data_IF_167921574204
#
_entry.id   IF_167921574204
#
_cell.length_a   1.000
_cell.length_b   1.000
_cell.length_c   1.000
_cell.angle_alpha   90.00
_cell.angle_beta   90.00
_cell.angle_gamma   90.00
#
_symmetry.space_group_name_H-M   'P 1'
#
loop_
_entity.id
_entity.type
_entity.pdbx_description
1 polymer ?
#
# COMPACT_ATOMS: atom_id res chain seq x y z
N UNK A 1 -23.39 -17.52 24.16
CA UNK A 1 -22.35 -17.80 25.30
C UNK A 1 -22.60 -17.27 26.56
N UNK A 2 -22.45 -17.72 27.78
CA UNK A 2 -22.04 -17.02 29.21
C UNK A 2 -21.35 -16.99 30.20
N UNK A 3 -20.78 -16.09 30.82
CA UNK A 3 -20.17 -15.75 31.61
C UNK A 3 -20.42 -15.19 32.68
N UNK A 4 -19.91 -15.64 33.74
CA UNK A 4 -19.99 -14.76 35.04
C UNK A 4 -19.05 -13.50 35.24
N UNK A 5 -19.75 -12.37 36.24
CA UNK A 5 -19.02 -10.94 36.21
C UNK A 5 -17.22 -11.49 36.41
N UNK A 6 -17.01 -12.08 37.29
CA UNK A 6 -15.59 -12.63 38.14
C UNK A 6 -15.09 -13.40 37.09
N UNK A 7 -15.33 -14.45 35.97
CA UNK A 7 -15.16 -14.68 34.99
C UNK A 7 -14.18 -13.59 34.00
N UNK A 8 -15.32 -13.33 33.48
CA UNK A 8 -15.46 -12.03 32.71
C UNK A 8 -14.00 -10.97 32.81
N UNK A 9 -14.32 -10.63 34.38
CA UNK A 9 -13.09 -9.42 34.32
C UNK A 9 -11.58 -10.54 34.82
N UNK A 10 -11.89 -11.62 35.02
CA UNK A 10 -10.27 -12.09 35.02
C UNK A 10 -9.92 -12.08 33.69
N UNK A 11 -10.63 -11.94 32.53
CA UNK A 11 -9.65 -12.11 31.03
C UNK A 11 -8.81 -11.11 30.72
N UNK A 12 -7.81 -10.93 29.79
CA UNK A 12 -7.44 -9.90 29.49
C UNK A 12 -8.49 -8.47 28.78
N UNK A 13 -7.84 -7.44 28.46
CA UNK A 13 -8.87 -6.68 27.48
C UNK A 13 -9.20 -6.81 26.42
N UNK A 14 -8.22 -7.69 25.56
CA UNK A 14 -7.80 -8.06 24.11
C UNK A 14 -9.40 -9.00 23.96
N UNK A 15 -9.37 -9.82 25.37
CA UNK A 15 -10.45 -11.18 25.32
C UNK A 15 -11.51 -10.58 25.23
N UNK A 16 -11.67 -9.77 26.06
CA UNK A 16 -13.12 -9.47 26.80
C UNK A 16 -13.72 -8.36 25.19
N UNK A 17 -12.69 -7.81 24.72
CA UNK A 17 -13.25 -7.08 23.16
C UNK A 17 -13.41 -8.16 21.82
N UNK A 18 -12.30 -9.48 22.37
CA UNK A 18 -13.01 -10.58 20.79
C UNK A 18 -14.71 -10.88 21.86
N UNK A 19 -14.56 -11.29 22.81
CA UNK A 19 -15.73 -11.76 22.93
C UNK A 19 -17.04 -11.09 22.71
N UNK A 20 -16.75 -9.54 22.62
CA UNK A 20 -17.71 -8.46 22.72
C UNK A 20 -18.20 -8.48 20.95
N UNK A 21 -17.07 -8.45 20.00
CA UNK A 21 -17.07 -8.90 18.51
C UNK A 21 -18.12 -10.39 18.20
N UNK A 22 -17.47 -11.10 19.24
CA UNK A 22 -18.39 -12.77 18.62
C UNK A 22 -19.80 -12.77 19.01
N UNK A 23 -20.21 -11.89 20.25
CA UNK A 23 -22.17 -11.58 20.57
C UNK A 23 -22.08 -10.92 19.70
N UNK A 24 -21.38 -9.63 18.78
CA UNK A 24 -21.96 -8.79 18.02
C UNK A 24 -22.73 -9.88 16.28
N UNK A 25 -21.63 -10.44 15.90
CA UNK A 25 -21.66 -11.78 15.19
C UNK A 25 -22.95 -13.02 15.53
N UNK A 26 -22.51 -13.62 16.37
CA UNK A 26 -23.83 -14.12 17.15
C UNK A 26 -25.75 -13.67 16.82
N UNK A 27 -25.16 -12.17 17.72
CA UNK A 27 -26.80 -11.82 17.50
C UNK A 27 -27.13 -11.39 15.99
N UNK A 28 -26.31 -10.48 14.85
CA UNK A 28 -26.90 -10.98 14.21
C UNK A 28 -27.03 -11.62 12.86
N UNK A 29 -26.01 -13.19 13.45
CA UNK A 29 -26.67 -14.22 12.60
C UNK A 29 -28.03 -14.89 13.01
N UNK A 30 -28.89 -14.21 14.27
CA UNK A 30 -29.68 -15.37 15.27
C UNK A 30 -30.81 -13.99 14.88
N UNK A 31 -30.90 -13.04 14.15
CA UNK A 31 -31.38 -11.79 14.35
C UNK A 31 -32.64 -12.37 14.32
N UNK A 32 -33.36 -13.49 13.61
CA UNK A 32 -34.74 -13.51 13.22
C UNK A 32 -35.21 -14.50 14.44
N UNK A 33 -33.88 -15.28 14.67
CA UNK A 33 -34.30 -16.21 15.84
C UNK A 33 -34.77 -15.36 17.96
N UNK A 34 -35.93 -14.67 17.79
CA UNK A 34 -35.93 -13.63 18.88
C UNK A 34 -35.75 -14.67 20.49
N UNK A 35 -35.81 -15.83 20.47
CA UNK A 35 -35.59 -16.47 21.61
C UNK A 35 -33.82 -16.61 21.88
N UNK A 36 -33.24 -16.71 20.63
CA UNK A 36 -31.76 -16.97 20.99
C UNK A 36 -31.30 -15.08 20.40
N UNK A 37 -31.84 -14.45 19.77
CA UNK A 37 -31.58 -12.69 20.15
C UNK A 37 -31.49 -12.36 21.54
N UNK A 38 -32.66 -12.40 22.46
CA UNK A 38 -32.73 -11.89 23.39
C UNK A 38 -32.38 -12.53 24.59
N UNK A 39 -31.75 -13.47 24.43
CA UNK A 39 -30.46 -13.95 25.46
C UNK A 39 -29.20 -13.93 25.07
N UNK A 40 -29.18 -13.84 23.78
CA UNK A 40 -27.25 -13.18 23.65
C UNK A 40 -27.41 -12.08 23.81
N UNK A 41 -28.72 -10.89 23.59
CA UNK A 41 -28.54 -9.18 23.84
C UNK A 41 -28.62 -9.35 25.50
N UNK A 42 -29.04 -9.65 26.59
CA UNK A 42 -28.78 -9.86 27.89
C UNK A 42 -27.51 -10.38 28.43
N UNK A 43 -26.49 -11.30 27.68
CA UNK A 43 -25.47 -11.69 27.97
C UNK A 43 -24.53 -10.57 27.51
N UNK A 44 -24.47 -9.74 26.15
CA UNK A 44 -23.66 -9.07 26.03
C UNK A 44 -23.75 -7.85 26.22
N UNK A 45 -24.99 -7.35 26.79
CA UNK A 45 -25.42 -6.30 28.00
C UNK A 45 -24.33 -5.77 29.06
N UNK A 46 -24.74 -7.39 29.98
CA UNK A 46 -23.98 -7.87 30.98
C UNK A 46 -22.00 -7.32 30.89
N UNK A 47 -21.67 -8.20 29.41
CA UNK A 47 -20.62 -7.39 28.91
C UNK A 47 -19.97 -6.28 29.39
N UNK A 48 -21.00 -5.48 28.39
CA UNK A 48 -20.98 -4.29 28.25
C UNK A 48 -20.75 -3.03 29.54
N UNK A 49 -21.42 -3.72 30.66
CA UNK A 49 -21.58 -3.22 31.65
C UNK A 49 -20.46 -3.59 32.52
N UNK A 50 -19.85 -4.75 32.54
CA UNK A 50 -18.54 -4.68 33.06
C UNK A 50 -17.49 -4.45 32.84
N UNK A 51 -17.38 -3.70 31.56
CA UNK A 51 -16.67 -3.18 31.02
C UNK A 51 -17.17 -1.22 30.84
N UNK A 52 -18.61 -1.34 31.16
CA UNK A 52 -17.98 0.01 31.49
C UNK A 52 -18.35 0.73 29.99
N UNK A 53 -18.89 0.25 29.41
CA UNK A 53 -19.49 0.65 28.19
C UNK A 53 -20.51 1.45 28.08
N UNK A 54 -20.91 2.30 27.73
CA UNK A 54 -22.48 3.05 28.11
C UNK A 54 -22.89 2.90 26.54
N UNK A 55 -24.22 1.79 26.50
CA UNK A 55 -25.48 1.71 25.90
C UNK A 55 -26.27 2.89 25.76
N UNK A 56 -26.50 3.67 24.49
CA UNK A 56 -27.13 4.70 24.04
C UNK A 56 -28.62 4.31 23.39
N UNK A 57 -29.02 2.69 23.72
CA UNK A 57 -30.19 2.11 22.96
C UNK A 57 -30.75 0.94 23.96
N UNK A 58 -31.90 1.20 23.91
CA UNK A 58 -32.67 -0.61 24.05
C UNK A 58 -32.36 -1.69 23.48
N UNK A 59 -31.04 -2.19 23.40
CA UNK A 59 -31.16 -3.50 22.48
C UNK A 59 -32.19 -4.22 22.57
N UNK A 60 -32.76 -4.36 23.65
CA UNK A 60 -33.79 -5.77 23.53
C UNK A 60 -34.59 -5.22 22.43
N UNK A 61 -35.20 -4.26 22.32
CA UNK A 61 -36.54 -3.70 21.40
C UNK A 61 -36.08 -2.75 20.48
N UNK A 62 -34.48 -2.72 20.25
CA UNK A 62 -33.97 -2.09 18.84
C UNK A 62 -34.82 -3.15 17.64
N UNK A 63 -34.51 -2.43 15.92
CA UNK A 63 -34.48 -2.95 14.89
C UNK A 63 -33.30 -3.40 14.82
N UNK A 64 -33.07 -4.29 13.96
CA UNK A 64 -31.74 -4.68 13.33
C UNK A 64 -30.88 -3.51 13.03
N UNK A 65 -31.15 -2.58 12.57
CA UNK A 65 -30.44 -1.57 11.97
C UNK A 65 -29.79 -0.78 13.21
N UNK A 66 -30.98 0.11 14.20
CA UNK A 66 -30.43 0.32 15.43
C UNK A 66 -29.48 -0.37 16.06
N UNK A 67 -29.56 -1.37 16.13
CA UNK A 67 -28.42 -2.79 16.96
C UNK A 67 -27.46 -2.23 15.90
N UNK A 68 -26.94 -2.20 14.90
CA UNK A 68 -26.11 -2.16 13.85
C UNK A 68 -25.24 -1.20 14.08
N UNK A 69 -26.08 0.23 14.38
CA UNK A 69 -25.79 1.71 14.42
C UNK A 69 -24.98 2.01 15.30
N UNK A 70 -24.95 0.86 16.56
CA UNK A 70 -24.52 0.99 17.48
C UNK A 70 -23.42 0.12 17.80
N UNK A 71 -23.76 -1.06 17.30
CA UNK A 71 -22.68 -2.02 17.54
C UNK A 71 -21.32 -1.95 16.49
N UNK A 72 -21.52 -1.42 14.77
CA UNK A 72 -20.44 -1.30 14.46
C UNK A 72 -19.55 -0.10 15.01
N UNK A 73 -19.82 1.06 15.41
CA UNK A 73 -19.14 2.11 16.12
C UNK A 73 -17.97 1.41 17.20
N UNK A 74 -18.93 0.60 17.96
CA UNK A 74 -17.99 -0.32 19.06
C UNK A 74 -17.46 -1.39 18.38
N UNK A 75 -17.80 -2.06 17.51
CA UNK A 75 -16.77 -3.26 16.83
C UNK A 75 -15.68 -2.46 16.12
N UNK A 76 -15.36 -1.14 15.22
CA UNK A 76 -14.75 -0.28 14.74
C UNK A 76 -13.43 -0.04 16.03
N UNK A 77 -13.85 0.02 17.24
CA UNK A 77 -12.91 1.10 18.47
C UNK A 77 -12.43 -0.29 19.09
N UNK A 78 -13.64 -1.45 19.01
CA UNK A 78 -12.49 -2.44 19.23
C UNK A 78 -11.78 -3.36 18.52
N UNK A 79 -12.34 -3.20 17.23
CA UNK A 79 -11.43 -3.72 15.79
C UNK A 79 -10.70 -3.56 15.24
N UNK A 80 -9.59 -2.47 15.74
CA UNK A 80 -8.44 -1.96 15.82
C UNK A 80 -7.53 -3.56 15.17
N UNK A 81 -8.06 -4.40 15.35
CA UNK A 81 -7.16 -5.97 15.25
C UNK A 81 -8.00 -6.82 14.22
N UNK A 82 -9.12 -6.70 14.51
CA UNK A 82 -9.58 -8.23 13.52
C UNK A 82 -11.20 -8.21 12.45
N UNK A 83 -10.66 -8.53 11.38
CA UNK A 83 -11.46 -8.42 10.20
C UNK A 83 -11.58 -9.58 10.05
N UNK A 84 -12.57 -10.58 9.11
CA UNK A 84 -13.13 -11.69 8.79
C UNK A 84 -12.23 -12.17 7.74
N UNK A 85 -11.39 -11.46 7.24
CA UNK A 85 -10.29 -11.70 6.27
C UNK A 85 -8.89 -11.41 7.27
N UNK A 86 -8.18 -12.61 7.40
CA UNK A 86 -6.57 -12.16 7.40
C UNK A 86 -5.92 -10.94 6.74
N UNK A 87 -6.33 -9.65 7.21
CA UNK A 87 -5.88 -8.86 6.50
C UNK A 87 -4.45 -9.05 7.33
N UNK A 88 -3.58 -9.30 6.37
CA UNK A 88 -1.82 -8.87 6.69
C UNK A 88 -1.79 -7.80 7.44
N UNK A 89 -2.03 -7.36 8.68
CA UNK A 89 -1.52 -6.07 9.24
C UNK A 89 -0.48 -5.55 9.72
N UNK A 90 0.87 -7.25 9.50
CA UNK A 90 2.14 -6.59 9.80
C UNK A 90 2.87 -7.17 8.25
N UNK A 91 4.23 -6.61 8.35
CA UNK A 91 4.50 -6.95 7.30
C UNK A 91 5.26 -8.24 7.26
N UNK A 92 5.41 -9.76 6.54
CA UNK A 92 5.65 -10.75 7.03
C UNK A 92 7.02 -11.06 7.26
N UNK A 93 7.16 -12.14 8.03
CA UNK A 93 8.50 -12.91 7.98
C UNK A 93 9.13 -13.20 6.80
N UNK A 94 10.10 -12.33 6.14
CA UNK A 94 10.86 -12.11 4.63
C UNK A 94 11.19 -14.12 4.17
N UNK A 95 10.17 -14.48 3.38
CA UNK A 95 10.72 -15.97 2.82
C UNK A 95 11.17 -15.43 1.66
N UNK A 96 12.24 -15.51 0.73
CA UNK A 96 13.21 -15.62 -0.41
C UNK A 96 12.61 -14.81 -1.01
N UNK A 97 12.43 -12.99 -0.57
CA UNK A 97 12.72 -11.98 -2.26
C UNK A 97 13.33 -12.41 -3.37
N UNK A 98 12.25 -12.87 -4.11
CA UNK A 98 12.73 -12.58 -5.53
C UNK A 98 13.13 -11.23 -6.21
N UNK A 99 14.49 -10.78 -6.67
CA UNK A 99 14.51 -9.94 -7.23
C UNK A 99 14.05 -9.51 -8.58
N UNK A 100 13.48 -8.70 -9.17
CA UNK A 100 13.10 -8.61 -10.63
C UNK A 100 13.86 -8.02 -11.35
N UNK A 101 14.30 -8.31 -12.39
CA UNK A 101 15.30 -7.33 -13.11
C UNK A 101 15.15 -6.26 -14.44
N UNK A 102 13.88 -5.25 -13.40
CA UNK A 102 13.94 -4.27 -12.80
C UNK A 102 14.18 -3.37 -12.86
N UNK A 103 14.84 -2.20 -12.92
CA UNK A 103 15.39 -0.75 -12.67
C UNK A 103 14.65 0.38 -12.98
N UNK A 104 14.86 1.60 -11.81
CA UNK A 104 14.29 2.79 -11.83
C UNK A 104 15.24 3.30 -12.21
N UNK A 105 15.31 4.14 -12.90
CA UNK A 105 16.36 5.69 -13.02
C UNK A 105 15.34 6.47 -12.13
N UNK A 106 16.16 7.42 -11.55
CA UNK A 106 15.21 9.13 -11.02
C UNK A 106 16.27 9.86 -11.75
N UNK A 107 15.26 10.78 -12.52
CA UNK A 107 16.11 11.79 -13.12
C UNK A 107 16.23 13.14 -12.47
N UNK A 108 16.97 13.84 -11.64
CA UNK A 108 17.11 14.75 -10.91
C UNK A 108 15.41 14.89 -10.31
N UNK A 109 15.18 14.14 -9.25
CA UNK A 109 14.08 14.32 -8.36
C UNK A 109 14.53 15.45 -7.69
N UNK A 110 13.56 16.31 -7.48
CA UNK A 110 13.19 17.43 -6.28
C UNK A 110 12.56 17.12 -5.03
N UNK A 111 11.96 16.36 -5.09
CA UNK A 111 11.22 15.98 -3.46
C UNK A 111 11.54 14.48 -3.14
N UNK A 112 12.36 14.75 -1.57
CA UNK A 112 12.65 13.72 -1.08
C UNK A 112 11.80 12.80 -0.68
N UNK A 113 10.26 13.53 -0.43
CA UNK A 113 8.93 12.49 -0.27
C UNK A 113 8.88 11.41 -1.23
N UNK A 114 9.14 12.20 -2.50
CA UNK A 114 8.32 11.17 -3.51
C UNK A 114 9.69 10.53 -3.65
N UNK A 115 11.28 10.43 -3.79
CA UNK A 115 12.00 9.52 -3.67
C UNK A 115 11.69 8.56 -2.35
N UNK A 116 11.39 9.29 -1.47
CA UNK A 116 11.25 7.50 -0.32
C UNK A 116 9.98 6.64 -0.90
N UNK A 117 8.92 7.63 -1.03
CA UNK A 117 7.53 7.00 -2.00
C UNK A 117 8.19 5.94 -3.12
N UNK A 118 9.01 6.20 -3.96
CA UNK A 118 9.25 5.24 -4.92
C UNK A 118 10.23 3.53 -4.35
N UNK A 119 11.32 4.33 -3.33
CA UNK A 119 11.85 3.05 -2.65
C UNK A 119 10.77 1.94 -2.20
N UNK A 120 9.59 2.73 -1.26
CA UNK A 120 8.90 1.38 -1.07
C UNK A 120 8.00 0.69 -1.91
N UNK A 121 7.99 1.52 -3.45
CA UNK A 121 7.23 0.95 -4.26
C UNK A 121 7.90 -0.11 -5.02
N UNK A 122 9.51 0.12 -4.90
CA UNK A 122 10.08 -0.39 -5.83
C UNK A 122 10.48 -1.53 -5.26
N UNK A 123 10.32 -2.04 -3.47
CA UNK A 123 10.41 -2.99 -2.50
C UNK A 123 9.29 -4.29 -2.66
N UNK A 124 7.93 -3.62 -3.39
CA UNK A 124 6.45 -3.79 -3.06
C UNK A 124 6.91 -4.92 -4.49
N UNK A 125 7.71 -4.49 -5.59
CA UNK A 125 7.34 -5.08 -6.59
C UNK A 125 8.76 -5.75 -7.15
N UNK A 126 9.69 -5.89 -5.83
CA UNK A 126 11.14 -6.77 -6.07
C UNK A 126 12.19 -6.09 -7.04
N UNK A 127 12.21 -4.58 -7.25
CA UNK A 127 12.78 -3.98 -8.31
C UNK A 127 14.16 -4.22 -7.71
N UNK A 128 15.14 -4.62 -8.66
CA UNK A 128 16.76 -4.87 -8.92
C UNK A 128 17.42 -3.62 -7.96
N UNK A 129 17.53 -2.70 -8.07
CA UNK A 129 18.23 -1.58 -8.40
C UNK A 129 17.59 0.03 -8.31
N UNK A 130 17.84 0.96 -7.93
CA UNK A 130 17.11 2.23 -8.21
C UNK A 130 18.45 2.89 -8.34
N UNK A 131 18.52 3.78 -9.18
CA UNK A 131 19.71 4.90 -10.00
C UNK A 131 19.03 6.26 -9.63
N UNK A 132 20.05 7.23 -8.65
CA UNK A 132 19.46 7.98 -8.36
C UNK A 132 20.57 9.18 -9.27
N UNK A 133 19.95 10.08 -9.83
CA UNK A 133 20.61 11.00 -10.89
C UNK A 133 20.46 12.42 -10.39
N UNK A 134 21.86 13.01 -10.60
CA UNK A 134 22.32 14.78 -10.92
C UNK A 134 22.13 15.13 -8.78
N UNK A 135 20.98 15.71 -8.38
CA UNK A 135 20.31 16.73 -7.55
C UNK A 135 19.37 15.52 -6.73
N UNK A 136 19.04 14.10 -7.04
CA UNK A 136 18.40 13.73 -6.72
C UNK A 136 18.82 12.82 -5.31
N UNK A 137 18.08 13.15 -4.44
CA UNK A 137 18.16 13.06 -2.75
C UNK A 137 18.28 11.88 -2.69
N UNK A 138 19.74 11.35 -1.86
CA UNK A 138 19.78 9.72 -1.46
C UNK A 138 19.30 9.49 0.07
N UNK A 139 19.64 7.92 0.28
CA UNK A 139 18.84 7.56 1.48
C UNK A 139 20.17 8.07 2.27
N UNK A 140 20.70 8.77 2.43
CA UNK A 140 21.40 9.63 3.28
C UNK A 140 20.78 10.90 3.99
N UNK A 141 19.71 10.84 3.05
CA UNK A 141 18.27 12.21 3.71
C UNK A 141 17.31 11.70 4.56
N UNK A 142 17.59 12.00 5.68
CA UNK A 142 16.28 11.64 6.77
C UNK A 142 15.01 11.69 6.18
N UNK A 143 14.47 12.32 5.18
CA UNK A 143 12.82 12.43 4.57
C UNK A 143 12.83 11.30 4.14
N UNK A 144 13.86 11.37 3.32
CA UNK A 144 13.56 9.73 2.17
C UNK A 144 13.68 8.49 3.27
N UNK A 145 14.49 8.55 4.11
CA UNK A 145 14.04 7.50 5.06
C UNK A 145 13.42 7.10 5.70
N UNK A 146 12.46 8.54 6.31
CA UNK A 146 11.41 8.28 6.80
C UNK A 146 10.04 7.99 6.13
N UNK A 147 9.71 8.54 4.82
CA UNK A 147 8.96 7.85 3.75
C UNK A 147 9.27 6.84 2.96
N UNK A 148 10.40 6.01 3.10
CA UNK A 148 10.88 5.02 2.68
C UNK A 148 10.05 3.52 3.56
N UNK A 149 9.87 4.33 4.98
CA UNK A 149 9.54 3.65 6.12
C UNK A 149 10.78 1.81 6.10
N UNK A 150 11.89 1.90 6.32
CA UNK A 150 13.48 1.07 6.04
C UNK A 150 13.07 0.26 4.60
N UNK A 151 12.82 0.33 3.72
CA UNK A 151 12.80 -0.01 2.37
C UNK A 151 14.05 0.46 1.14
N UNK A 152 14.91 1.15 2.03
CA UNK A 152 16.36 2.01 1.67
C UNK A 152 17.00 0.91 1.85
N UNK A 153 17.20 -0.27 2.91
CA UNK A 153 18.01 -1.41 3.09
C UNK A 153 17.99 -2.67 2.71
N UNK A 154 16.53 -2.37 1.88
CA UNK A 154 16.36 -3.81 1.03
C UNK A 154 16.92 -3.36 -0.49
N UNK A 155 16.55 -2.62 -0.95
CA UNK A 155 16.53 -1.92 -2.95
C UNK A 155 17.64 -1.36 -2.61
N UNK A 156 18.29 -2.12 -3.34
CA UNK A 156 19.59 -1.56 -4.13
C UNK A 156 19.39 -0.48 -5.05
N UNK A 157 20.23 0.31 -4.42
CA UNK A 157 20.46 1.43 -4.97
C UNK A 157 22.02 2.19 -5.41
N UNK A 158 22.10 3.16 -6.27
CA UNK A 158 23.37 3.76 -6.81
C UNK A 158 23.40 5.13 -6.64
N UNK A 159 24.05 6.30 -6.82
CA UNK A 159 24.49 7.52 -6.96
C UNK A 159 24.94 7.91 -8.35
N UNK A 160 24.38 8.58 -9.36
CA UNK A 160 25.36 8.72 -10.43
C UNK A 160 25.14 10.42 -10.51
N UNK A 161 26.38 10.95 -11.07
CA UNK A 161 26.41 12.20 -11.47
C UNK A 161 25.30 12.94 -12.75
N UNK A 162 24.83 12.15 -13.10
CA UNK A 162 24.04 12.53 -14.27
C UNK A 162 23.08 11.33 -14.77
N UNK A 163 22.64 11.62 -15.69
CA UNK A 163 21.23 10.37 -16.11
C UNK A 163 21.16 9.77 -17.29
N UNK A 164 22.52 10.49 -18.06
CA UNK A 164 23.14 10.03 -19.16
C UNK A 164 23.88 8.93 -18.62
N UNK A 165 24.85 8.91 -17.41
CA UNK A 165 25.65 8.26 -16.81
C UNK A 165 24.92 6.84 -16.54
N UNK A 166 23.99 6.73 -15.97
CA UNK A 166 22.68 5.88 -15.54
C UNK A 166 22.34 4.95 -16.34
N UNK A 167 22.25 5.57 -17.64
CA UNK A 167 21.68 4.96 -18.72
C UNK A 167 22.61 3.97 -19.40
N UNK A 168 23.42 4.75 -19.84
CA UNK A 168 24.76 4.24 -20.36
C UNK A 168 25.29 2.51 -19.57
N UNK A 169 25.26 2.95 -18.01
CA UNK A 169 25.71 1.99 -17.11
C UNK A 169 24.76 0.97 -17.28
N UNK A 170 23.53 0.82 -17.57
CA UNK A 170 22.53 -0.37 -17.68
C UNK A 170 22.26 -0.72 -19.11
N UNK A 171 22.69 0.28 -19.76
CA UNK A 171 23.02 -0.30 -21.41
C UNK A 171 24.10 -1.70 -21.92
N UNK A 172 25.08 -0.99 -21.02
CA UNK A 172 25.84 -1.91 -21.20
C UNK A 172 26.00 -3.56 -20.01
N UNK A 173 25.28 -3.40 -19.19
CA UNK A 173 24.72 -4.63 -18.70
C UNK A 173 23.37 -5.08 -19.87
N UNK A 174 22.90 -5.18 -20.89
CA UNK A 174 21.80 -5.22 -21.84
C UNK A 174 20.33 -4.65 -21.35
N UNK A 175 20.56 -4.01 -20.44
CA UNK A 175 18.96 -3.23 -20.25
C UNK A 175 18.29 -2.23 -21.03
N UNK A 176 16.97 -2.62 -21.09
CA UNK A 176 16.74 -1.70 -21.99
C UNK A 176 16.07 -0.54 -21.35
N UNK A 177 15.77 0.56 -21.84
CA UNK A 177 15.58 1.93 -20.92
C UNK A 177 14.12 2.73 -21.76
N UNK A 178 13.00 2.38 -20.63
CA UNK A 178 11.67 3.06 -21.13
C UNK A 178 12.09 4.28 -20.49
N UNK A 179 12.15 5.72 -21.10
CA UNK A 179 11.28 6.85 -20.46
C UNK A 179 9.79 6.97 -20.27
N UNK A 180 9.30 7.52 -18.89
CA UNK A 180 8.13 7.45 -18.81
C UNK A 180 7.68 8.82 -18.59
N UNK A 181 7.53 9.52 -19.94
CA UNK A 181 6.96 10.64 -20.71
C UNK A 181 6.00 11.34 -21.38
N UNK A 182 5.19 11.87 -21.02
CA UNK A 182 3.86 12.31 -22.13
C UNK A 182 4.29 13.37 -23.53
N UNK A 183 5.02 12.60 -24.22
CA UNK A 183 5.22 13.34 -25.81
C UNK A 183 4.33 12.69 -26.42
N UNK A 184 4.32 13.30 -27.84
CA UNK A 184 3.41 13.38 -29.27
C UNK A 184 3.69 12.18 -29.53
N UNK A 185 5.48 11.26 -29.63
CA UNK A 185 5.79 10.14 -29.78
C UNK A 185 5.83 8.96 -28.61
N UNK A 186 5.07 9.27 -27.31
CA UNK A 186 5.28 8.30 -25.98
C UNK A 186 3.94 7.38 -26.87
N UNK A 187 3.91 5.56 -26.24
CA UNK A 187 3.42 4.67 -26.49
C UNK A 187 2.46 4.88 -25.19
N UNK A 188 1.68 4.33 -25.71
CA UNK A 188 0.59 3.96 -24.59
C UNK A 188 1.27 2.82 -23.62
N UNK A 189 1.90 2.42 -22.36
CA UNK A 189 2.68 1.59 -21.74
C UNK A 189 1.83 0.41 -21.48
N UNK A 190 0.72 0.42 -21.70
CA UNK A 190 -0.27 -1.33 -21.77
C UNK A 190 -0.12 -1.92 -23.23
N UNK A 191 0.24 -0.86 -24.39
CA UNK A 191 0.69 -1.44 -25.57
C UNK A 191 2.01 -2.35 -26.13
N UNK A 192 2.95 -2.00 -25.15
CA UNK A 192 4.11 -2.32 -25.46
C UNK A 192 4.65 -3.87 -24.63
N UNK A 193 5.15 -4.47 -24.95
CA UNK A 193 5.98 -5.41 -24.22
C UNK A 193 7.20 -5.19 -23.49
N UNK A 194 7.22 -5.38 -22.69
CA UNK A 194 8.92 -5.02 -21.82
C UNK A 194 9.23 -6.44 -21.92
N UNK A 195 10.46 -6.10 -22.27
CA UNK A 195 11.55 -7.55 -21.87
C UNK A 195 11.78 -7.52 -20.61
N UNK A 196 12.50 -9.00 -20.46
CA UNK A 196 13.06 -9.27 -19.29
C UNK A 196 13.68 -8.12 -18.64
N UNK A 197 14.31 -7.46 -19.04
CA UNK A 197 15.48 -6.99 -18.58
C UNK A 197 15.22 -4.94 -18.59
N UNK A 198 14.72 -4.38 -18.23
CA UNK A 198 14.28 -3.36 -18.16
C UNK A 198 14.44 -1.90 -17.04
N UNK A 199 14.76 -0.60 -17.92
CA UNK A 199 14.76 0.23 -16.94
C UNK A 199 13.19 1.36 -17.22
N UNK A 200 12.75 1.71 -15.84
CA UNK A 200 11.72 2.84 -16.09
C UNK A 200 12.47 4.37 -15.57
N UNK A 201 12.37 4.91 -16.55
CA UNK A 201 13.13 6.43 -16.18
C UNK A 201 11.99 7.11 -15.79
N UNK A 202 12.10 7.82 -14.98
CA UNK A 202 11.33 9.00 -14.11
C UNK A 202 11.89 10.26 -14.00
N UNK A 203 11.21 11.33 -14.46
CA UNK A 203 11.49 12.86 -14.22
C UNK A 203 11.17 13.37 -13.42
N UNK A 204 11.96 14.49 -13.60
CA UNK A 204 11.82 16.00 -12.41
C UNK A 204 10.26 15.98 -12.18
N UNK A 205 9.87 16.49 -11.41
CA UNK A 205 8.38 16.99 -11.24
C UNK A 205 7.81 17.75 -11.81
N UNK A 206 8.67 18.99 -11.99
CA UNK A 206 8.29 20.45 -13.00
C UNK A 206 9.15 20.53 -14.32
N UNK A 207 10.00 19.46 -14.90
CA UNK A 207 10.53 20.06 -15.70
C UNK A 207 10.21 18.48 -16.79
N UNK A 208 9.98 17.60 -16.36
CA UNK A 208 9.87 16.04 -17.39
C UNK A 208 11.18 15.81 -17.39
N UNK A 209 11.69 15.07 -18.00
CA UNK A 209 12.54 14.54 -18.88
C UNK A 209 12.80 15.55 -19.96
N UNK A 210 14.63 16.11 -20.14
CA UNK A 210 15.14 16.72 -20.99
C UNK A 210 15.32 15.99 -22.15
N UNK A 211 14.96 16.73 -23.78
CA UNK A 211 15.13 15.68 -24.78
C UNK A 211 16.42 15.31 -25.10
N UNK A 212 17.31 15.93 -24.48
CA UNK A 212 18.90 15.19 -25.14
C UNK A 212 18.85 13.41 -24.08
N UNK A 213 18.42 13.61 -23.19
CA UNK A 213 18.01 12.22 -22.20
C UNK A 213 17.04 11.46 -23.01
N UNK A 214 15.67 11.83 -23.28
CA UNK A 214 14.95 11.13 -23.51
C UNK A 214 15.48 10.58 -25.62
N UNK A 215 16.15 11.06 -25.89
CA UNK A 215 16.66 10.69 -27.01
C UNK A 215 17.80 9.55 -26.57
N UNK A 216 17.86 9.25 -25.58
CA UNK A 216 19.42 8.03 -25.32
C UNK A 216 18.18 6.95 -25.18
N UNK A 217 17.12 7.06 -24.59
CA UNK A 217 16.40 6.24 -23.87
C UNK A 217 16.15 5.30 -25.39
N UNK A 218 15.48 3.40 -25.14
CA UNK A 218 15.40 2.78 -26.03
C UNK A 218 14.08 3.20 -26.59
N UNK A 219 12.84 3.67 -25.50
CA UNK A 219 11.09 3.87 -26.40
C UNK A 219 10.86 4.90 -25.23
N UNK A 220 10.03 5.81 -25.78
CA UNK A 220 9.23 6.37 -24.75
C UNK A 220 7.71 6.23 -24.83
N UNK A 221 7.23 5.88 -23.25
CA UNK A 221 6.44 5.12 -22.99
C UNK A 221 5.31 6.32 -22.07
N UNK A 222 4.07 6.28 -22.58
CA UNK A 222 3.27 7.22 -21.03
C UNK A 222 2.19 6.61 -20.51
N UNK A 223 1.64 6.69 -19.35
CA UNK A 223 0.14 5.89 -19.30
C UNK A 223 -0.72 7.22 -19.27
N UNK A 224 -1.87 6.71 -20.65
CA UNK A 224 -3.05 7.55 -20.80
C UNK A 224 -4.02 8.30 -19.87
N UNK A 225 -4.38 9.22 -19.51
CA UNK A 225 -4.95 9.71 -18.92
C UNK A 225 -6.16 10.63 -19.62
N UNK A 226 -7.38 9.94 -19.25
CA UNK A 226 -8.86 10.41 -19.38
C UNK A 226 -9.24 11.98 -19.03
N UNK A 227 -8.80 12.47 -17.95
CA UNK A 227 -9.08 13.91 -17.23
C UNK A 227 -8.33 15.08 -18.12
N UNK A 228 -8.11 16.51 -17.44
CA UNK A 228 -7.68 17.55 -17.89
C UNK A 228 -6.07 17.15 -17.86
N UNK A 229 -5.70 17.34 -16.78
CA UNK A 229 -4.54 16.69 -16.28
C UNK A 229 -3.40 16.00 -17.25
N UNK A 230 -2.21 16.63 -17.70
CA UNK A 230 -1.39 15.86 -18.81
C UNK A 230 -0.36 15.03 -18.08
N UNK A 231 -0.10 14.74 -16.27
CA UNK A 231 0.47 14.38 -15.54
C UNK A 231 0.08 13.64 -14.54
N UNK A 232 0.72 12.69 -13.97
CA UNK A 232 0.58 12.27 -12.45
C UNK A 232 1.62 12.33 -11.72
N UNK A 233 1.45 12.18 -10.13
CA UNK A 233 2.60 12.44 -9.25
C UNK A 233 3.43 11.48 -9.36
N UNK A 234 5.07 11.70 -9.72
CA UNK A 234 6.08 10.38 -10.17
C UNK A 234 5.85 9.55 -9.16
N UNK A 235 5.74 9.60 -7.95
CA UNK A 235 5.72 8.38 -7.29
C UNK A 235 4.55 7.33 -7.47
N UNK A 236 3.48 7.79 -7.84
CA UNK A 236 2.45 7.46 -8.74
C UNK A 236 2.36 6.75 -9.87
N UNK A 237 3.39 7.44 -10.83
CA UNK A 237 3.52 7.13 -11.75
C UNK A 237 4.55 6.06 -11.88
N UNK A 238 5.43 5.92 -10.93
CA UNK A 238 6.53 4.76 -10.82
C UNK A 238 5.93 3.53 -9.79
N UNK A 239 4.55 3.56 -9.08
CA UNK A 239 3.72 2.42 -8.82
C UNK A 239 3.17 1.60 -10.16
N UNK A 240 2.23 2.83 -10.76
CA UNK A 240 1.78 2.02 -12.26
C UNK A 240 2.48 1.62 -12.99
N UNK A 241 3.49 1.98 -13.04
CA UNK A 241 3.99 1.25 -14.43
C UNK A 241 5.06 0.21 -13.92
N UNK A 242 5.53 0.37 -12.46
CA UNK A 242 5.75 -1.05 -11.91
C UNK A 242 4.67 -2.45 -11.89
N UNK A 243 3.56 -2.07 -11.68
CA UNK A 243 2.83 -2.56 -11.55
C UNK A 243 2.66 -3.65 -13.12
N UNK A 244 2.43 -2.71 -14.33
CA UNK A 244 2.12 -2.79 -15.39
C UNK A 244 3.46 -4.26 -16.19
N UNK A 245 4.37 -3.54 -15.74
CA UNK A 245 5.54 -4.32 -15.74
C UNK A 245 5.45 -5.72 -15.20
N UNK A 246 5.51 -6.01 -14.27
CA UNK A 246 5.48 -6.95 -12.71
C UNK A 246 4.06 -7.96 -13.81
N UNK A 247 3.05 -7.24 -14.30
CA UNK A 247 1.70 -8.09 -14.73
C UNK A 247 2.20 -8.73 -15.55
N UNK A 248 2.99 -8.24 -17.43
CA UNK A 248 3.28 -8.29 -17.91
C UNK A 248 4.07 -9.46 -18.15
N UNK A 249 5.41 -9.51 -16.98
CA UNK A 249 6.20 -10.51 -16.58
C UNK A 249 5.86 -11.62 -16.04
N UNK A 250 4.15 -12.15 -15.42
CA UNK A 250 3.45 -12.83 -15.55
C UNK A 250 4.00 -13.50 -13.82
N UNK A 251 4.49 -12.44 -12.93
CA UNK A 251 4.79 -12.88 -11.17
C UNK A 251 3.49 -12.75 -10.59
#
# INVERSE_FOLDING_TARGET
>A
MKFSEKKFKSFTTEKQQKILIQFIQEIHNNWDDNKQRSKLIIEFSNCLDWMGIPVSINLQNSTIREFLEFAVPLERRIGQELTDFEIIQSDGLRKNRTKQPLYLILDNLRSSFNVGSIFRTAECFGVKEILLCGYTATPENPKVIKTAMGTTEFVSWQHFPSTEEAIIFLKEKGVTVFALETTTKAKNIAKIIFPKSSALLLGNEALGISKEILDLADDVVSIPLNGWKNSLNVGVTAAIACYEVSRQWKY
#
